data_IF_357061451539
#
_entry.id   IF_357061451539
#
_cell.length_a   1.000
_cell.length_b   1.000
_cell.length_c   1.000
_cell.angle_alpha   90.00
_cell.angle_beta   90.00
_cell.angle_gamma   90.00
#
_symmetry.space_group_name_H-M   'P 1'
#
loop_
_entity.id
_entity.type
_entity.pdbx_description
1 polymer ?
#
# COMPACT_ATOMS: atom_id res chain seq x y z
N UNK A 1 -6.63 -6.01 26.43
CA UNK A 1 -5.70 -7.14 25.44
C UNK A 1 -6.10 -7.48 24.10
N UNK A 2 -7.28 -7.93 24.42
CA UNK A 2 -8.28 -8.83 23.20
C UNK A 2 -8.24 -8.08 22.04
N UNK A 3 -8.58 -6.68 21.87
CA UNK A 3 -9.33 -5.70 20.79
C UNK A 3 -7.52 -5.80 20.07
N UNK A 4 -6.50 -5.48 20.72
CA UNK A 4 -4.82 -5.84 19.82
C UNK A 4 -4.75 -6.92 19.08
N UNK A 5 -5.03 -7.99 19.77
CA UNK A 5 -5.06 -9.25 18.95
C UNK A 5 -5.81 -9.28 18.21
N UNK A 6 -7.60 -9.07 18.41
CA UNK A 6 -8.03 -8.82 17.25
C UNK A 6 -7.69 -8.59 15.50
N UNK A 7 -7.45 -6.53 16.34
CA UNK A 7 -6.50 -6.24 15.25
C UNK A 7 -5.38 -7.14 14.31
N UNK A 8 -4.76 -7.10 15.42
CA UNK A 8 -3.27 -7.86 14.76
C UNK A 8 -3.73 -9.12 13.85
N UNK A 9 -4.64 -10.19 14.42
CA UNK A 9 -4.93 -11.10 13.36
C UNK A 9 -5.90 -10.84 12.13
N UNK A 10 -6.62 -9.88 12.02
CA UNK A 10 -7.51 -9.62 10.88
C UNK A 10 -6.32 -9.11 10.30
N UNK A 11 -5.59 -7.58 10.24
CA UNK A 11 -4.89 -6.77 9.11
C UNK A 11 -3.69 -8.00 8.90
N UNK A 12 -3.40 -8.99 9.31
CA UNK A 12 -2.23 -9.84 8.99
C UNK A 12 -3.37 -11.03 7.89
N UNK A 13 -4.25 -11.65 8.25
CA UNK A 13 -4.75 -12.19 7.44
C UNK A 13 -5.57 -12.03 6.14
N UNK A 14 -5.76 -10.83 6.11
CA UNK A 14 -6.22 -9.50 5.19
C UNK A 14 -4.98 -9.21 4.32
N UNK A 15 -3.79 -9.00 4.84
CA UNK A 15 -2.76 -8.85 4.18
C UNK A 15 -1.36 -10.32 3.82
N UNK A 16 -2.03 -11.12 4.13
CA UNK A 16 -1.35 -12.37 3.51
C UNK A 16 -2.55 -12.74 2.67
N UNK A 17 -3.46 -12.42 2.04
CA UNK A 17 -5.11 -12.81 1.40
C UNK A 17 -4.26 -12.40 -0.14
N UNK A 18 -4.08 -12.96 -1.14
CA UNK A 18 -4.02 -12.59 -2.57
C UNK A 18 -4.70 -11.88 -2.88
N UNK A 19 -6.10 -11.44 -3.00
CA UNK A 19 -7.12 -10.89 -3.47
C UNK A 19 -8.40 -10.88 -2.80
N UNK A 20 -9.03 -9.84 -3.04
CA UNK A 20 -10.76 -9.52 -2.13
C UNK A 20 -10.65 -9.33 -1.09
N UNK A 21 -9.34 -9.40 -0.35
CA UNK A 21 -9.45 -8.52 1.29
C UNK A 21 -10.23 -7.37 1.62
N UNK A 22 -10.49 -6.63 2.19
CA UNK A 22 -11.08 -5.37 2.61
C UNK A 22 -9.63 -4.46 3.07
N UNK A 23 -9.67 -3.21 2.58
CA UNK A 23 -8.85 -2.34 2.52
C UNK A 23 -8.36 -2.00 3.83
N UNK A 24 -7.12 -2.38 4.32
CA UNK A 24 -6.70 -2.40 5.65
C UNK A 24 -7.25 -1.44 6.39
N UNK A 25 -7.32 0.24 5.67
CA UNK A 25 -7.49 1.02 6.28
C UNK A 25 -8.88 1.37 7.23
N UNK A 26 -9.89 0.42 6.22
CA UNK A 26 -11.31 0.47 6.75
C UNK A 26 -11.19 -0.65 8.03
N UNK A 27 -10.59 -1.65 8.22
CA UNK A 27 -10.25 -2.21 9.69
C UNK A 27 -9.95 -1.43 10.94
N UNK A 28 -8.94 -0.69 10.52
CA UNK A 28 -8.11 0.44 11.45
C UNK A 28 -9.32 1.75 11.94
N UNK A 29 -10.09 2.25 10.70
CA UNK A 29 -11.11 2.98 11.25
C UNK A 29 -12.66 1.82 12.19
N UNK A 30 -12.62 1.00 11.59
CA UNK A 30 -13.31 0.06 12.44
C UNK A 30 -13.20 -0.17 13.78
N UNK A 31 -11.75 -0.39 14.14
CA UNK A 31 -11.16 -0.86 15.78
C UNK A 31 -10.98 0.69 16.14
N UNK A 32 -11.10 1.65 15.63
CA UNK A 32 -11.02 3.36 16.42
C UNK A 32 -12.00 3.63 16.78
N UNK A 33 -13.49 3.31 16.03
CA UNK A 33 -14.48 3.88 16.67
C UNK A 33 -15.07 3.30 17.49
N UNK A 34 -14.86 1.74 17.16
CA UNK A 34 -15.96 0.18 18.11
C UNK A 34 -14.56 -0.17 19.18
N UNK A 35 -13.70 0.13 19.63
CA UNK A 35 -12.90 0.13 20.69
C UNK A 35 -12.01 1.00 21.15
N UNK A 36 -11.94 1.08 22.63
CA UNK A 36 -10.94 2.22 23.34
C UNK A 36 -9.90 1.91 23.52
N UNK A 37 -8.99 1.90 21.86
CA UNK A 37 -7.58 1.63 21.15
C UNK A 37 -6.92 2.83 21.41
N UNK A 38 -5.50 2.68 22.10
CA UNK A 38 -4.94 4.05 21.97
C UNK A 38 -4.29 4.70 20.26
N UNK A 39 -4.28 5.50 20.16
CA UNK A 39 -3.83 5.65 18.55
C UNK A 39 -2.61 4.68 17.78
N UNK A 40 -2.06 5.73 18.71
CA UNK A 40 -0.68 4.81 18.25
C UNK A 40 -0.05 3.35 18.30
N UNK A 41 -0.76 2.37 19.13
CA UNK A 41 -0.74 1.43 19.00
C UNK A 41 -1.42 0.56 18.13
N UNK A 42 -2.44 1.43 17.66
CA UNK A 42 -3.51 0.93 16.66
C UNK A 42 -2.92 0.99 15.44
N UNK A 43 -2.12 2.12 14.94
CA UNK A 43 -1.19 2.37 13.71
C UNK A 43 -0.23 1.46 13.56
N UNK A 44 0.61 1.34 14.63
CA UNK A 44 1.96 0.73 14.55
C UNK A 44 1.82 -0.99 14.31
N UNK A 45 0.54 -1.26 15.22
CA UNK A 45 0.47 -2.71 14.98
C UNK A 45 -0.20 -2.83 13.80
N UNK A 46 -1.20 -2.28 13.17
CA UNK A 46 -2.00 -2.16 11.86
C UNK A 46 -0.86 -2.11 10.80
N UNK A 47 0.52 -1.08 10.99
CA UNK A 47 1.30 -1.21 9.75
C UNK A 47 1.83 -2.16 9.66
N UNK A 48 2.85 -3.04 11.03
CA UNK A 48 3.38 -3.87 11.26
C UNK A 48 2.85 -5.37 11.18
N UNK A 49 1.06 -5.03 11.44
CA UNK A 49 0.96 -6.93 10.55
C UNK A 49 0.65 -6.78 9.11
N UNK A 50 0.02 -5.68 8.69
CA UNK A 50 0.02 -5.00 7.41
C UNK A 50 1.13 -5.78 6.44
N UNK A 51 2.32 -4.68 6.65
CA UNK A 51 3.46 -5.28 6.16
C UNK A 51 4.54 -6.59 6.25
N UNK A 52 4.16 -7.33 7.61
CA UNK A 52 4.52 -8.54 7.43
C UNK A 52 3.68 -9.48 6.47
N UNK A 53 2.17 -9.40 6.61
CA UNK A 53 1.12 -9.83 6.34
C UNK A 53 1.78 -10.01 4.22
N UNK A 54 2.29 -9.06 3.92
CA UNK A 54 2.79 -8.32 2.31
C UNK A 54 4.06 -9.29 2.36
N UNK A 55 4.80 -9.24 3.29
CA UNK A 55 6.25 -10.01 3.18
C UNK A 55 5.77 -11.16 3.03
N UNK A 56 4.94 -12.02 4.05
CA UNK A 56 4.15 -13.29 3.73
C UNK A 56 3.80 -13.75 2.80
N UNK A 57 2.87 -12.93 2.01
CA UNK A 57 2.27 -13.09 0.70
C UNK A 57 3.60 -12.87 -0.41
N UNK A 58 4.32 -12.02 -0.59
CA UNK A 58 5.42 -12.40 -1.75
C UNK A 58 6.68 -13.28 -1.50
N UNK A 59 6.32 -13.96 -0.34
CA UNK A 59 7.15 -15.08 0.23
C UNK A 59 6.74 -16.52 0.01
N UNK A 60 5.37 -16.23 -0.18
CA UNK A 60 4.63 -18.04 -0.67
C UNK A 60 4.70 -17.51 -1.92
N UNK A 61 4.21 -16.34 -3.08
CA UNK A 61 4.33 -16.52 -4.15
C UNK A 61 5.61 -16.51 -4.70
N UNK A 62 6.67 -16.49 -4.23
CA UNK A 62 8.35 -16.61 -4.55
C UNK A 62 8.35 -17.95 -4.14
N UNK A 63 7.73 -18.62 -3.69
CA UNK A 63 7.74 -20.31 -3.32
C UNK A 63 7.22 -20.87 -4.80
N UNK A 64 5.67 -20.51 -5.15
CA UNK A 64 5.17 -21.02 -6.22
C UNK A 64 5.51 -20.57 -7.76
N UNK A 65 6.63 -19.57 -7.76
CA UNK A 65 7.37 -19.61 -9.19
C UNK A 65 7.46 -21.37 -9.74
N UNK A 66 8.06 -22.65 -8.66
CA UNK A 66 8.01 -23.46 -9.12
C UNK A 66 6.96 -24.42 -10.03
N UNK A 67 5.28 -23.71 -10.29
CA UNK A 67 4.66 -23.89 -10.81
C UNK A 67 4.08 -22.92 -12.04
N UNK A 68 5.02 -21.44 -12.54
CA UNK A 68 4.71 -20.59 -13.30
C UNK A 68 6.05 -21.12 -14.25
N UNK A 69 5.14 -21.09 -15.97
CA UNK A 69 6.31 -21.64 -17.25
C UNK A 69 7.51 -20.84 -17.20
N UNK A 70 8.41 -21.51 -17.84
CA UNK A 70 10.15 -20.96 -17.91
C UNK A 70 9.57 -20.03 -18.48
N UNK A 71 9.44 -19.73 -19.36
CA UNK A 71 9.09 -18.10 -20.54
C UNK A 71 8.03 -17.11 -19.69
N UNK A 72 7.76 -17.48 -19.00
CA UNK A 72 7.01 -16.19 -17.71
C UNK A 72 7.90 -15.76 -16.76
N UNK A 73 8.96 -16.73 -16.46
CA UNK A 73 9.55 -16.63 -15.43
C UNK A 73 10.48 -15.78 -15.95
N UNK A 74 11.29 -15.98 -17.15
CA UNK A 74 11.94 -15.56 -17.45
C UNK A 74 12.42 -14.21 -18.37
N UNK A 75 10.92 -13.54 -18.33
CA UNK A 75 10.14 -12.20 -18.88
C UNK A 75 10.25 -11.36 -17.65
N UNK A 76 9.97 -12.15 -16.30
CA UNK A 76 9.29 -10.74 -15.13
C UNK A 76 10.88 -10.88 -14.61
N UNK A 77 12.01 -12.18 -14.91
CA UNK A 77 13.54 -12.18 -14.72
C UNK A 77 14.49 -10.92 -14.86
N UNK A 78 13.87 -10.96 -16.44
CA UNK A 78 14.55 -9.46 -17.47
C UNK A 78 14.17 -8.69 -16.57
N UNK A 79 12.24 -8.22 -16.44
CA UNK A 79 11.54 -6.82 -15.80
C UNK A 79 12.67 -6.53 -14.35
N UNK A 80 13.11 -7.16 -13.77
CA UNK A 80 13.34 -7.56 -12.90
C UNK A 80 15.53 -6.86 -12.87
N UNK A 81 15.39 -6.90 -14.06
CA UNK A 81 17.25 -6.55 -14.35
C UNK A 81 16.90 -5.32 -14.86
N UNK A 82 15.89 -4.86 -15.71
CA UNK A 82 16.00 -3.74 -16.08
C UNK A 82 15.50 -2.49 -15.02
N UNK A 83 14.96 -2.75 -14.02
CA UNK A 83 14.41 -2.45 -12.50
C UNK A 83 15.73 -2.00 -12.03
N UNK A 84 16.80 -2.82 -12.15
CA UNK A 84 17.78 -3.19 -10.97
C UNK A 84 18.79 -2.13 -11.84
N UNK A 85 18.70 -1.89 -13.13
CA UNK A 85 20.00 -1.39 -13.35
C UNK A 85 20.29 0.23 -13.39
N UNK A 86 19.30 0.97 -13.41
CA UNK A 86 19.57 2.49 -12.56
C UNK A 86 18.96 2.90 -11.67
N UNK A 87 20.06 3.57 -10.68
CA UNK A 87 18.95 4.06 -9.41
C UNK A 87 18.18 4.76 -9.34
N UNK A 88 17.52 5.66 -10.26
CA UNK A 88 15.90 5.68 -10.40
C UNK A 88 15.32 4.86 -10.83
N UNK A 89 15.38 3.80 -11.34
CA UNK A 89 13.97 2.81 -11.29
C UNK A 89 14.19 2.21 -9.91
N UNK A 90 14.97 1.82 -9.33
CA UNK A 90 14.69 1.48 -7.72
C UNK A 90 14.12 2.61 -6.80
N UNK A 91 14.44 3.91 -6.88
CA UNK A 91 13.98 4.99 -6.20
C UNK A 91 12.44 4.88 -6.73
N UNK A 92 12.08 4.88 -7.52
CA UNK A 92 10.73 5.05 -8.51
C UNK A 92 10.18 3.62 -7.77
N UNK A 93 10.49 2.22 -7.99
CA UNK A 93 9.98 1.03 -6.91
C UNK A 93 9.82 1.43 -5.72
N UNK A 94 10.51 2.01 -5.17
CA UNK A 94 10.29 2.38 -3.30
C UNK A 94 9.41 3.13 -3.30
N UNK A 95 9.12 4.46 -4.19
CA UNK A 95 8.01 5.63 -4.01
C UNK A 95 6.82 4.91 -4.26
N UNK A 96 6.86 3.70 -5.44
CA UNK A 96 5.49 2.91 -5.74
C UNK A 96 5.09 2.10 -4.64
N UNK A 97 5.92 1.49 -3.00
CA UNK A 97 5.45 1.05 -2.38
C UNK A 97 5.18 1.92 -1.47
N UNK A 98 5.46 3.13 -1.10
CA UNK A 98 4.94 4.16 -0.09
C UNK A 98 3.69 4.72 -0.47
N UNK A 99 3.52 5.30 -1.66
CA UNK A 99 2.44 5.95 -2.20
C UNK A 99 1.29 5.08 -2.93
N UNK A 100 1.83 3.90 -3.54
CA UNK A 100 0.78 3.06 -4.31
C UNK A 100 -0.28 3.19 -4.72
N UNK A 101 -0.52 3.90 -5.59
CA UNK A 101 -1.97 4.23 -6.80
C UNK A 101 -2.33 2.54 -7.27
N UNK A 102 -1.71 1.36 -6.92
CA UNK A 102 -2.27 -0.05 -7.44
C UNK A 102 -2.08 -0.58 -6.63
N UNK A 103 -2.84 -1.76 -6.67
CA UNK A 103 -3.03 -2.86 -5.54
C UNK A 103 -2.25 -3.52 -4.74
N UNK A 104 -1.75 -3.18 -3.49
CA UNK A 104 -0.02 -3.67 -2.90
C UNK A 104 0.01 -5.18 -3.06
N UNK A 105 -1.27 -6.06 -2.79
CA UNK A 105 -1.10 -7.18 -3.06
C UNK A 105 -0.31 -7.76 -4.27
N UNK A 106 -1.30 -7.35 -5.79
CA UNK A 106 -0.59 -7.30 -7.07
C UNK A 106 1.43 -7.14 -6.80
N UNK A 107 1.65 -5.95 -6.11
CA UNK A 107 3.25 -5.43 -6.12
C UNK A 107 3.87 -6.50 -5.16
N UNK A 108 3.31 -7.14 -4.37
CA UNK A 108 3.97 -7.59 -3.54
C UNK A 108 3.95 -9.18 -4.29
N UNK A 109 3.36 -9.58 -4.92
CA UNK A 109 2.80 -10.84 -5.48
C UNK A 109 4.26 -10.56 -6.68
N UNK A 110 4.27 -9.88 -7.57
CA UNK A 110 5.09 -9.48 -8.79
C UNK A 110 6.51 -9.46 -7.90
N UNK A 111 6.77 -8.73 -6.34
CA UNK A 111 8.08 -8.61 -6.58
C UNK A 111 8.36 -9.97 -6.14
N UNK A 112 7.34 -10.77 -5.40
CA UNK A 112 8.03 -12.38 -5.46
C UNK A 112 8.25 -13.56 -6.46
N UNK A 113 7.36 -12.70 -7.49
CA UNK A 113 7.42 -13.67 -8.91
C UNK A 113 8.83 -12.70 -9.68
N UNK A 114 9.28 -11.83 -9.10
CA UNK A 114 10.38 -11.60 -9.94
C UNK A 114 11.79 -11.72 -8.50
N UNK A 115 11.04 -12.76 -7.77
CA UNK A 115 12.24 -12.70 -6.57
C UNK A 115 13.12 -11.42 -6.40
N UNK A 116 12.29 -10.38 -6.34
CA UNK A 116 12.96 -8.83 -5.66
C UNK A 116 13.23 -8.69 -4.17
N UNK A 117 14.69 -7.91 -3.85
CA UNK A 117 14.60 -8.06 -2.71
C UNK A 117 13.72 -7.26 -1.61
N UNK A 118 12.06 -8.15 -1.07
CA UNK A 118 11.18 -8.07 -0.43
C UNK A 118 11.73 -6.91 0.84
N UNK A 119 12.63 -7.19 1.42
CA UNK A 119 13.16 -6.41 2.87
C UNK A 119 12.84 -4.75 2.65
N UNK A 120 13.67 -4.05 1.80
CA UNK A 120 13.38 -2.44 1.56
C UNK A 120 11.59 -2.21 0.74
N UNK A 121 11.00 -3.04 -0.34
CA UNK A 121 9.85 -2.78 -0.70
C UNK A 121 8.75 -2.57 0.46
N UNK A 122 9.16 -4.02 1.68
CA UNK A 122 8.46 -4.01 2.56
C UNK A 122 8.78 -3.04 3.75
N UNK A 123 10.00 -2.24 3.63
CA UNK A 123 9.58 -1.08 4.61
C UNK A 123 9.07 0.24 4.01
N UNK A 124 9.51 0.33 3.39
CA UNK A 124 9.15 1.51 2.32
C UNK A 124 7.53 1.25 1.89
N UNK A 125 6.94 0.16 1.90
CA UNK A 125 4.98 0.29 2.44
C UNK A 125 4.59 0.44 4.02
N UNK A 126 5.63 0.15 4.82
CA UNK A 126 5.19 0.21 6.07
C UNK A 126 5.45 1.42 6.23
N UNK A 127 6.37 2.47 6.13
CA UNK A 127 7.01 3.58 6.00
C UNK A 127 5.36 4.54 5.38
N UNK A 128 5.03 4.11 4.35
CA UNK A 128 3.92 4.93 3.63
C UNK A 128 2.42 4.65 4.48
N UNK A 129 2.68 3.14 5.00
CA UNK A 129 1.17 2.90 5.76
C UNK A 129 1.30 3.72 6.88
N UNK A 130 2.31 3.48 8.00
CA UNK A 130 2.10 4.42 8.98
C UNK A 130 1.91 5.83 8.82
N UNK A 131 1.93 6.47 7.45
CA UNK A 131 1.50 7.59 7.21
C UNK A 131 0.01 7.87 7.10
N UNK A 132 -0.33 7.04 6.05
CA UNK A 132 -1.58 6.95 5.94
C UNK A 132 -2.75 6.38 6.66
N UNK A 133 -2.93 5.94 7.56
CA UNK A 133 -3.25 5.09 8.68
C UNK A 133 -3.01 5.68 9.88
N UNK A 134 -2.08 6.95 9.89
CA UNK A 134 -2.44 7.86 10.86
C UNK A 134 -3.19 8.82 10.60
N UNK A 135 -3.59 9.17 9.36
CA UNK A 135 -4.44 10.26 8.34
C UNK A 135 -5.73 9.72 8.76
N UNK A 136 -6.27 8.32 8.07
CA UNK A 136 -7.36 8.05 8.63
C UNK A 136 -7.62 7.42 9.84
N UNK A 137 -7.10 7.66 10.49
CA UNK A 137 -7.47 7.09 12.00
C UNK A 137 -7.67 8.43 13.11
N UNK A 138 -7.06 9.31 12.37
CA UNK A 138 -7.39 10.61 12.55
C UNK A 138 -8.35 11.32 12.28
N UNK A 139 -9.04 11.19 11.15
CA UNK A 139 -9.99 11.66 10.14
C UNK A 139 -11.51 10.90 10.76
N UNK A 140 -10.75 9.03 11.27
CA UNK A 140 -12.04 8.67 12.00
C UNK A 140 -12.40 9.19 13.27
N UNK A 141 -11.53 9.52 14.05
CA UNK A 141 -11.54 9.76 15.23
C UNK A 141 -12.26 11.96 15.55
N UNK A 142 -11.87 12.29 14.85
CA UNK A 142 -12.26 13.91 14.55
C UNK A 142 -13.68 13.26 13.68
N UNK A 143 -14.10 12.50 13.21
CA UNK A 143 -15.53 12.51 12.70
C UNK A 143 -16.50 11.79 13.64
N UNK A 144 -16.32 11.52 14.74
CA UNK A 144 -16.65 10.84 16.11
C UNK A 144 -16.88 11.86 17.03
N UNK A 145 -16.25 13.04 16.67
CA UNK A 145 -16.24 14.33 17.61
C UNK A 145 -16.95 15.51 17.16
N UNK A 146 -17.42 15.52 16.09
CA UNK A 146 -17.44 16.52 15.03
C UNK A 146 -18.86 16.68 14.29
N UNK A 147 -19.41 15.29 14.24
CA UNK A 147 -20.49 15.28 13.52
C UNK A 147 -20.51 14.79 11.51
N UNK A 148 -20.86 14.64 11.17
CA UNK A 148 -20.65 14.37 9.67
C UNK A 148 -21.11 15.52 8.62
N UNK A 149 -22.04 15.92 8.97
CA UNK A 149 -22.31 17.40 8.72
C UNK A 149 -21.12 18.55 8.03
N UNK A 150 -20.42 19.27 9.42
CA UNK A 150 -19.70 19.58 9.44
C UNK A 150 -18.02 19.85 8.57
N UNK A 151 -17.95 18.26 8.16
CA UNK A 151 -16.46 17.71 7.64
C UNK A 151 -16.77 17.67 6.41
N UNK A 152 -18.01 17.02 6.16
CA UNK A 152 -18.79 17.20 4.43
C UNK A 152 -18.07 18.73 3.94
N UNK A 153 -18.96 19.64 4.75
CA UNK A 153 -18.71 21.13 4.39
C UNK A 153 -17.25 21.62 4.30
N UNK A 154 -16.24 21.31 5.06
CA UNK A 154 -14.64 21.48 5.06
C UNK A 154 -14.11 20.84 4.26
N UNK A 155 -14.13 19.84 4.05
CA UNK A 155 -13.64 18.76 3.19
C UNK A 155 -13.50 19.20 1.62
N UNK A 156 -15.36 19.43 1.31
CA UNK A 156 -15.31 19.65 -0.17
C UNK A 156 -15.18 21.39 -0.59
N UNK A 157 -15.46 22.46 0.65
CA UNK A 157 -15.27 23.50 0.34
C UNK A 157 -14.01 24.15 0.90
N UNK A 158 -12.82 23.20 1.48
CA UNK A 158 -11.45 23.55 1.66
C UNK A 158 -10.61 23.60 0.30
N UNK A 159 -9.92 25.02 0.18
CA UNK A 159 -9.12 25.20 -0.51
C UNK A 159 -8.09 24.06 -1.17
N UNK A 160 -7.57 23.40 0.08
CA UNK A 160 -6.39 22.34 0.15
C UNK A 160 -6.85 21.03 -0.49
N UNK A 161 -8.35 21.08 -0.38
CA UNK A 161 -8.91 19.34 -0.77
C UNK A 161 -8.83 19.67 -2.43
N UNK A 162 -9.33 20.95 -2.77
CA UNK A 162 -9.28 21.33 -4.50
C UNK A 162 -8.13 21.21 -4.76
N UNK A 163 -7.58 21.16 -4.43
CA UNK A 163 -6.05 22.12 -4.55
C UNK A 163 -5.12 20.22 -4.75
N UNK A 164 -5.36 19.42 -3.82
CA UNK A 164 -4.87 18.34 -3.84
C UNK A 164 -5.55 16.81 -4.59
N UNK A 165 -7.05 17.39 -5.38
CA UNK A 165 -7.68 16.80 -5.96
C UNK A 165 -7.12 16.95 -7.38
N UNK A 166 -7.14 18.29 -7.57
CA UNK A 166 -6.40 19.14 -9.20
C UNK A 166 -4.87 18.23 -9.22
N UNK A 167 -3.98 18.15 -8.20
CA UNK A 167 -2.60 17.95 -8.61
C UNK A 167 -2.96 15.76 -8.70
N UNK A 168 -3.68 15.21 -7.90
CA UNK A 168 -3.91 13.83 -8.38
C UNK A 168 -4.68 13.74 -9.91
N UNK A 169 -5.51 14.58 -10.40
CA UNK A 169 -6.05 14.68 -12.17
C UNK A 169 -4.42 14.96 -12.48
N UNK A 170 -3.69 16.08 -11.92
CA UNK A 170 -2.51 16.51 -13.45
C UNK A 170 -1.57 15.02 -12.99
N UNK A 171 -1.37 14.79 -12.26
CA UNK A 171 -0.89 13.20 -12.11
C UNK A 171 -0.66 12.49 -12.75
N UNK A 172 -2.19 11.84 -12.59
CA UNK A 172 -2.69 11.23 -13.68
C UNK A 172 -2.69 11.68 -15.30
N UNK A 173 -2.59 12.55 -15.35
CA UNK A 173 -2.30 13.21 -16.98
C UNK A 173 -0.63 13.06 -17.45
N UNK A 174 -0.61 13.31 -16.74
CA UNK A 174 1.47 13.46 -16.32
C UNK A 174 1.94 12.37 -16.76
N UNK A 175 1.14 11.39 -15.82
CA UNK A 175 1.50 9.82 -16.43
C UNK A 175 1.24 9.42 -17.22
N UNK A 176 -0.15 9.69 -18.37
CA UNK A 176 -0.53 9.57 -19.63
C UNK A 176 0.03 9.96 -21.14
N UNK A 177 0.90 11.16 -20.37
CA UNK A 177 1.76 11.85 -21.79
C UNK A 177 3.09 11.10 -21.10
N UNK A 178 3.33 10.48 -20.46
CA UNK A 178 4.54 9.86 -20.65
C UNK A 178 4.82 8.97 -21.91
N UNK A 179 5.61 9.25 -23.03
CA UNK A 179 5.96 8.02 -23.75
C UNK A 179 6.24 7.08 -23.55
N UNK A 180 5.67 6.00 -22.78
CA UNK A 180 6.67 4.73 -22.00
C UNK A 180 6.83 3.73 -23.25
N UNK A 181 6.44 3.90 -24.72
CA UNK A 181 7.38 2.96 -25.60
C UNK A 181 8.47 3.34 -25.87
N UNK A 182 9.01 5.11 -25.85
CA UNK A 182 10.76 5.08 -26.15
C UNK A 182 11.05 5.23 -24.71
N UNK A 183 10.95 4.79 -23.77
CA UNK A 183 12.12 4.73 -22.83
C UNK A 183 12.53 3.44 -22.27
N UNK A 184 11.86 1.95 -23.37
CA UNK A 184 11.98 0.79 -22.98
C UNK A 184 12.52 0.19 -23.94
N UNK A 185 12.84 0.85 -25.25
CA UNK A 185 13.31 0.34 -26.13
C UNK A 185 14.80 1.15 -26.40
N UNK A 186 15.63 1.22 -25.54
CA UNK A 186 17.15 1.33 -25.52
C UNK A 186 17.85 0.85 -24.43
#
# INVERSE_FOLDING_TARGET
>A
MNSLVYLALVVFLFNVAPAFAPPTWSVLVFFSLNFDIHPVALITIGATCAGTGRYVLARVTKHLRRFISGTALTNLESAQMLLNQKRSHKVAVLLLFIVSPLPSAQLFEAAGLMGARLLPLTLAFFSGRIVTYSLYVASANELKSGGLDEIIKREFTSLGSIIFQLLMILGIIMLTRVNWFHRFSK
#
